data_IF_358974210713
#
_entry.id   IF_358974210713
#
_cell.length_a   1.000
_cell.length_b   1.000
_cell.length_c   1.000
_cell.angle_alpha   90.00
_cell.angle_beta   90.00
_cell.angle_gamma   90.00
#
_symmetry.space_group_name_H-M   'P 1'
#
loop_
_entity.id
_entity.type
_entity.pdbx_description
1 polymer ?
#
# COMPACT_ATOMS: atom_id res chain seq x y z
N UNK A 1 17.76 18.52 -16.42
CA UNK A 1 19.07 17.85 -15.98
C UNK A 1 19.06 16.33 -15.45
N UNK A 2 18.17 16.31 -14.71
CA UNK A 2 17.59 14.76 -13.65
C UNK A 2 16.71 14.14 -14.54
N UNK A 3 16.11 14.09 -15.74
CA UNK A 3 15.27 13.08 -16.33
C UNK A 3 15.57 11.89 -16.46
N UNK A 4 16.74 11.56 -16.27
CA UNK A 4 17.37 9.89 -16.55
C UNK A 4 17.53 9.51 -15.41
N UNK A 5 18.00 10.42 -14.20
CA UNK A 5 17.93 9.62 -12.74
C UNK A 5 16.48 9.61 -12.35
N UNK A 6 15.57 10.59 -12.45
CA UNK A 6 14.25 10.91 -11.75
C UNK A 6 13.58 8.99 -12.64
N UNK A 7 13.48 8.94 -14.01
CA UNK A 7 12.92 7.85 -14.28
C UNK A 7 13.40 6.37 -13.53
N UNK A 8 15.08 6.14 -14.01
CA UNK A 8 15.50 5.14 -12.96
C UNK A 8 14.98 5.16 -12.19
N UNK A 9 15.50 6.20 -10.99
CA UNK A 9 14.43 6.11 -9.51
C UNK A 9 13.27 5.88 -9.49
N UNK A 10 11.94 6.03 -10.46
CA UNK A 10 10.66 5.51 -10.53
C UNK A 10 10.50 4.62 -10.76
N UNK A 11 11.45 3.88 -11.93
CA UNK A 11 11.35 2.22 -12.21
C UNK A 11 11.52 1.57 -11.51
N UNK A 12 12.44 1.73 -10.28
CA UNK A 12 12.56 0.90 -9.36
C UNK A 12 11.67 0.91 -7.95
N UNK A 13 11.64 1.93 -7.48
CA UNK A 13 10.14 1.97 -6.68
C UNK A 13 9.10 1.64 -7.13
N UNK A 14 9.14 1.71 -8.21
CA UNK A 14 7.82 0.54 -9.47
C UNK A 14 8.11 -1.01 -9.00
N UNK A 15 9.09 -1.04 -9.32
CA UNK A 15 9.85 -2.80 -9.36
C UNK A 15 9.67 -3.19 -8.07
N UNK A 16 9.83 -2.14 -7.22
CA UNK A 16 10.37 -2.67 -5.42
C UNK A 16 8.73 -3.17 -4.59
N UNK A 17 7.69 -2.24 -5.74
CA UNK A 17 6.26 -2.25 -5.05
C UNK A 17 5.64 -3.29 -5.68
N UNK A 18 6.60 -4.04 -6.78
CA UNK A 18 5.66 -5.15 -7.43
C UNK A 18 4.25 -4.21 -8.10
N UNK A 19 4.88 -3.39 -8.95
CA UNK A 19 4.66 -2.64 -10.60
C UNK A 19 3.57 -2.03 -9.79
N UNK A 20 3.73 -1.33 -8.69
CA UNK A 20 2.43 -0.66 -7.91
C UNK A 20 1.76 0.42 -8.87
N UNK A 21 2.55 1.05 -9.75
CA UNK A 21 2.52 2.17 -10.74
C UNK A 21 1.38 1.80 -11.94
N UNK A 22 1.97 0.29 -12.22
CA UNK A 22 0.60 -0.18 -13.32
C UNK A 22 -0.13 -1.00 -13.05
N UNK A 23 -0.62 -0.86 -11.36
CA UNK A 23 -1.88 -1.46 -10.82
C UNK A 23 -2.38 -0.41 -10.66
N UNK A 24 -3.87 -0.69 -10.54
CA UNK A 24 -5.11 -0.17 -10.37
C UNK A 24 -5.32 0.22 -8.99
N UNK A 25 -4.72 0.14 -8.18
CA UNK A 25 -4.67 -0.19 -6.74
C UNK A 25 -4.56 1.23 -6.27
N UNK A 26 -4.92 1.54 -5.30
CA UNK A 26 -5.35 3.36 -4.70
C UNK A 26 -4.29 3.66 -3.94
N UNK A 27 -3.15 3.21 -3.76
CA UNK A 27 -2.03 3.18 -3.19
C UNK A 27 -0.94 4.41 -3.86
N UNK A 28 -1.05 4.54 -4.91
CA UNK A 28 -0.28 5.92 -5.82
C UNK A 28 -1.08 7.13 -5.35
N UNK A 29 -2.47 6.88 -5.65
CA UNK A 29 -3.14 8.30 -5.84
C UNK A 29 -3.32 8.59 -4.01
N UNK A 30 -3.61 7.86 -3.31
CA UNK A 30 -3.05 8.13 -1.54
C UNK A 30 -1.80 8.33 -1.61
N UNK A 31 -0.80 7.85 -2.13
CA UNK A 31 0.79 8.44 -1.82
C UNK A 31 0.92 9.65 -2.46
N UNK A 32 0.10 10.35 -3.37
CA UNK A 32 -0.06 11.59 -4.00
C UNK A 32 -0.66 12.58 -3.01
N UNK A 33 -2.16 12.33 -2.61
CA UNK A 33 -2.51 13.02 -2.10
C UNK A 33 -2.19 13.64 -0.63
N UNK A 34 -1.52 12.24 -0.35
CA UNK A 34 0.03 12.60 1.05
C UNK A 34 0.82 13.49 1.18
N UNK A 35 1.33 13.04 -0.64
CA UNK A 35 3.14 14.10 -0.68
C UNK A 35 1.79 15.66 -1.18
N UNK A 36 1.40 15.46 -1.72
CA UNK A 36 0.71 17.41 -1.87
C UNK A 36 0.19 17.43 -0.89
N UNK A 37 -0.57 17.01 -0.07
CA UNK A 37 -1.15 17.66 1.12
C UNK A 37 0.60 18.48 2.59
N UNK A 38 1.13 17.50 2.14
CA UNK A 38 2.75 17.62 3.03
C UNK A 38 3.30 19.16 2.35
N UNK A 39 3.36 18.68 1.65
CA UNK A 39 3.83 20.05 0.66
C UNK A 39 3.23 21.50 0.64
N UNK A 40 1.95 21.41 0.57
CA UNK A 40 0.65 22.74 0.83
C UNK A 40 1.10 22.61 2.37
N UNK A 41 0.95 21.95 2.94
CA UNK A 41 1.47 22.45 4.79
C UNK A 41 2.55 22.64 5.24
N UNK A 42 4.08 22.28 4.67
CA UNK A 42 4.92 22.84 4.75
C UNK A 42 4.97 24.42 3.94
N UNK A 43 4.53 24.75 3.21
CA UNK A 43 4.26 26.20 2.63
C UNK A 43 3.11 26.75 3.33
N UNK A 44 2.85 26.66 4.16
CA UNK A 44 1.45 27.30 4.57
C UNK A 44 1.76 28.62 4.95
N UNK A 45 2.68 29.20 5.13
CA UNK A 45 2.89 30.39 5.82
C UNK A 45 1.35 31.38 6.15
N UNK A 46 1.30 31.27 7.25
CA UNK A 46 -0.29 31.77 8.01
C UNK A 46 -1.58 31.96 6.90
N UNK A 47 -1.40 31.15 5.52
CA UNK A 47 -2.56 31.00 4.47
C UNK A 47 -3.70 30.00 5.24
N UNK A 48 -4.73 30.27 5.76
CA UNK A 48 -5.79 29.79 5.62
C UNK A 48 -6.10 28.55 5.30
N UNK A 49 -6.22 29.20 3.47
CA UNK A 49 -6.70 28.46 2.47
C UNK A 49 -5.78 27.23 2.35
N UNK A 50 -4.24 26.95 2.15
CA UNK A 50 -3.36 26.28 2.20
C UNK A 50 -3.37 25.28 3.54
N UNK A 51 -3.96 25.96 4.35
CA UNK A 51 -3.93 24.80 5.39
C UNK A 51 -5.29 23.81 5.24
N UNK A 52 -6.55 24.25 4.81
CA UNK A 52 -7.39 24.26 4.32
C UNK A 52 -7.55 22.58 3.44
N UNK A 53 -6.81 23.04 2.31
CA UNK A 53 -6.64 22.71 1.37
C UNK A 53 -5.53 21.03 1.58
N UNK A 54 -4.94 22.02 2.48
CA UNK A 54 -3.60 20.57 2.88
C UNK A 54 -4.44 19.32 3.70
N UNK A 55 -5.55 20.24 4.56
CA UNK A 55 -5.85 19.02 5.31
C UNK A 55 -6.79 18.08 4.48
N UNK A 56 -7.94 18.90 3.63
CA UNK A 56 -8.41 18.04 2.48
C UNK A 56 -7.82 16.73 1.84
N UNK A 57 -6.29 17.28 1.42
CA UNK A 57 -5.84 16.17 0.86
C UNK A 57 -5.20 15.26 1.65
N UNK A 58 -4.91 15.70 2.89
CA UNK A 58 -4.87 14.55 4.17
C UNK A 58 -5.86 13.36 3.78
N UNK A 59 -7.54 14.05 4.63
CA UNK A 59 -8.41 12.92 4.58
C UNK A 59 -8.81 12.47 3.08
N UNK A 60 -8.39 13.35 2.18
CA UNK A 60 -8.64 12.39 1.04
C UNK A 60 -7.56 10.77 1.01
N UNK A 61 -6.09 11.37 0.93
CA UNK A 61 -5.78 10.11 1.04
C UNK A 61 -5.45 9.03 2.54
N UNK A 62 -6.42 9.05 3.52
CA UNK A 62 -6.86 8.39 4.49
C UNK A 62 -7.90 7.50 3.74
N UNK A 63 -8.49 8.33 2.85
CA UNK A 63 -9.77 7.47 2.63
C UNK A 63 -9.52 6.59 1.35
N UNK A 64 -8.71 7.26 0.75
CA UNK A 64 -8.17 6.04 -0.06
C UNK A 64 -7.50 4.86 0.22
N UNK A 65 -6.25 5.11 1.14
CA UNK A 65 -5.83 4.35 2.02
C UNK A 65 -5.57 4.69 3.36
N UNK A 66 -5.93 4.04 4.06
CA UNK A 66 -5.62 3.84 5.94
C UNK A 66 -4.35 4.09 6.05
N UNK A 67 -3.43 3.66 5.39
CA UNK A 67 -2.16 3.60 6.18
C UNK A 67 -1.36 5.11 5.50
N UNK A 68 -1.63 5.68 4.56
CA UNK A 68 -1.65 7.24 4.46
C UNK A 68 -1.54 8.43 5.72
N UNK A 69 -2.63 7.64 6.73
CA UNK A 69 -2.46 8.70 7.83
C UNK A 69 -1.11 8.84 8.55
N UNK A 70 -0.43 7.81 8.51
CA UNK A 70 1.19 8.49 8.82
C UNK A 70 1.54 9.72 8.25
N UNK A 71 1.13 10.45 7.55
CA UNK A 71 1.62 11.32 6.91
C UNK A 71 1.40 12.47 7.78
N UNK A 72 0.40 12.30 8.59
CA UNK A 72 -0.50 13.26 9.50
C UNK A 72 0.77 14.11 10.49
N UNK A 73 1.38 12.50 10.89
CA UNK A 73 2.42 12.56 12.07
C UNK A 73 3.74 13.06 11.67
N UNK A 74 4.07 13.53 10.42
CA UNK A 74 4.96 13.81 10.15
C UNK A 74 5.80 15.44 10.69
N UNK A 75 4.27 16.40 10.29
CA UNK A 75 4.62 17.45 10.68
C UNK A 75 4.68 17.90 12.48
N UNK A 76 4.26 16.28 13.19
CA UNK A 76 4.16 16.75 15.25
C UNK A 76 6.12 16.50 15.10
N UNK A 77 6.50 15.03 14.65
CA UNK A 77 8.09 15.08 14.69
C UNK A 77 8.95 15.99 14.24
N UNK A 78 8.62 16.68 12.93
CA UNK A 78 9.66 17.91 12.38
C UNK A 78 9.11 18.57 13.79
N UNK A 79 8.02 19.34 14.43
CA UNK A 79 7.93 20.34 15.25
C UNK A 79 8.76 19.33 16.63
N UNK A 80 8.89 18.52 16.98
CA UNK A 80 9.42 17.91 17.90
C UNK A 80 10.89 17.39 18.10
N UNK A 81 11.52 17.35 16.87
CA UNK A 81 13.02 17.26 16.40
C UNK A 81 13.35 18.65 16.65
N UNK A 82 12.77 19.62 15.63
CA UNK A 82 13.36 21.01 15.15
C UNK A 82 13.02 22.29 15.58
N UNK A 83 11.87 22.72 16.00
CA UNK A 83 11.22 23.41 16.30
C UNK A 83 10.58 23.74 17.82
N UNK A 84 11.32 22.60 18.70
CA UNK A 84 11.05 22.41 20.66
C UNK A 84 9.99 23.35 20.89
N UNK A 85 8.83 23.72 20.69
CA UNK A 85 7.77 24.78 21.34
C UNK A 85 6.36 24.35 21.14
N UNK A 86 5.69 24.59 22.39
CA UNK A 86 4.57 24.11 23.02
C UNK A 86 3.23 24.88 21.37
N UNK A 87 2.94 25.49 21.04
CA UNK A 87 2.02 26.79 20.19
C UNK A 87 2.85 25.95 19.03
N UNK A 88 3.82 25.79 18.73
CA UNK A 88 3.81 24.93 17.15
C UNK A 88 3.88 23.30 17.37
N UNK A 89 3.53 22.76 18.21
CA UNK A 89 2.67 21.57 18.32
C UNK A 89 1.57 21.32 18.52
N UNK A 90 0.60 22.28 18.80
CA UNK A 90 -0.89 22.73 18.93
C UNK A 90 -0.87 22.75 17.50
N UNK A 91 -0.59 23.46 16.54
CA UNK A 91 -0.74 23.66 15.28
C UNK A 91 -0.37 22.22 14.51
N UNK A 92 0.75 21.57 14.85
CA UNK A 92 1.19 20.36 14.25
C UNK A 92 0.45 19.17 13.93
N UNK A 93 -0.52 19.39 15.15
CA UNK A 93 -1.57 18.12 15.56
C UNK A 93 -2.68 18.65 14.91
N UNK A 94 -2.89 19.68 14.55
CA UNK A 94 -4.58 19.93 13.67
C UNK A 94 -4.65 18.71 12.40
N UNK A 95 -3.36 18.49 11.47
CA UNK A 95 -3.79 17.10 10.55
C UNK A 95 -3.88 16.18 11.23
N UNK A 96 -3.93 15.78 11.84
CA UNK A 96 -3.89 13.99 12.66
C UNK A 96 -5.41 14.30 13.55
N UNK A 97 -5.28 15.47 14.21
CA UNK A 97 -7.06 15.50 14.89
C UNK A 97 -7.99 15.59 13.46
N UNK A 98 -7.97 16.28 12.46
CA UNK A 98 -8.75 16.29 11.33
C UNK A 98 -9.22 14.95 10.92
N UNK A 99 -8.19 14.09 10.92
CA UNK A 99 -8.50 12.61 10.37
C UNK A 99 -9.47 11.91 11.39
N UNK A 100 -9.04 11.90 12.78
CA UNK A 100 -9.76 11.35 13.90
C UNK A 100 -11.39 12.15 13.75
N UNK A 101 -11.36 12.91 13.76
CA UNK A 101 -12.94 13.84 13.56
C UNK A 101 -13.67 13.28 12.04
N UNK A 102 -12.99 13.21 11.31
CA UNK A 102 -13.70 12.63 10.10
C UNK A 102 -13.93 11.00 10.57
N UNK A 103 -12.87 10.19 10.77
CA UNK A 103 -13.18 8.83 11.31
C UNK A 103 -14.16 9.07 12.27
N UNK A 104 -14.31 9.41 13.38
CA UNK A 104 -15.20 9.62 13.84
C UNK A 104 -16.71 9.87 13.71
N UNK A 105 -16.53 10.81 12.68
CA UNK A 105 -18.20 11.22 11.93
C UNK A 105 -18.43 10.31 11.20
N UNK A 106 -17.48 9.22 10.41
CA UNK A 106 -17.74 7.91 9.57
C UNK A 106 -18.27 6.96 10.54
N UNK A 107 -17.84 6.92 11.52
CA UNK A 107 -18.49 5.58 12.73
C UNK A 107 -19.34 6.09 13.06
N UNK A 108 -19.70 7.03 13.27
CA UNK A 108 -21.50 7.38 13.49
C UNK A 108 -22.38 7.41 12.54
N UNK A 109 -22.10 8.05 11.42
CA UNK A 109 -23.14 8.38 10.27
C UNK A 109 -23.19 6.78 9.82
N UNK A 110 -21.68 5.71 9.53
CA UNK A 110 -21.72 4.46 8.24
C UNK A 110 -20.88 4.02 9.06
N UNK A 111 -21.87 3.06 9.93
CA UNK A 111 -20.90 2.01 11.12
C UNK A 111 -20.18 1.14 10.30
N UNK A 112 -20.79 0.49 9.64
CA UNK A 112 -20.51 -0.41 8.51
C UNK A 112 -19.11 -0.12 7.61
N UNK A 113 -19.19 0.64 7.13
CA UNK A 113 -18.34 1.35 6.10
C UNK A 113 -16.84 1.66 7.01
N UNK A 114 -16.99 2.66 8.17
CA UNK A 114 -15.92 2.33 9.46
C UNK A 114 -15.76 0.93 9.75
N UNK A 115 -16.49 -0.13 9.80
CA UNK A 115 -15.83 -1.44 10.27
C UNK A 115 -15.11 -2.15 9.48
N UNK A 116 -15.24 -1.90 8.41
CA UNK A 116 -14.74 -2.58 7.13
C UNK A 116 -13.42 -1.40 6.86
N UNK A 117 -13.25 0.06 6.76
CA UNK A 117 -12.30 0.82 6.62
C UNK A 117 -10.75 1.14 7.65
N UNK A 118 -11.36 0.53 9.23
CA UNK A 118 -10.94 1.16 10.44
C UNK A 118 -10.65 -0.10 11.31
N UNK A 119 -11.84 -0.78 11.22
CA UNK A 119 -11.72 -1.95 12.72
C UNK A 119 -11.45 -3.42 12.15
N UNK A 120 -11.66 -3.53 10.51
CA UNK A 120 -11.08 -5.18 10.25
C UNK A 120 -9.48 -4.84 10.02
N UNK A 121 -8.94 -3.72 9.56
CA UNK A 121 -7.67 -3.77 9.25
C UNK A 121 -7.07 -3.35 10.81
N UNK A 122 -7.60 -3.18 11.61
CA UNK A 122 -7.17 -2.63 13.18
C UNK A 122 -7.17 -3.68 13.44
N UNK A 123 -7.61 -5.06 13.59
CA UNK A 123 -7.63 -6.43 14.27
C UNK A 123 -6.23 -7.46 13.26
N UNK A 124 -6.32 -6.92 12.56
CA UNK A 124 -5.30 -7.85 11.59
C UNK A 124 -3.69 -7.56 12.39
N UNK A 125 -3.49 -9.16 13.35
CA UNK A 125 -1.98 -9.18 13.34
C UNK A 125 -1.11 -8.92 13.01
N UNK A 126 -0.04 -8.23 13.83
CA UNK A 126 1.07 -8.08 13.25
C UNK A 126 2.24 -8.82 13.77
N UNK A 127 3.13 -9.42 12.93
CA UNK A 127 4.14 -10.65 13.48
C UNK A 127 5.39 -10.00 13.19
N UNK A 128 5.81 -9.06 14.92
CA UNK A 128 6.97 -8.41 14.92
C UNK A 128 8.17 -9.21 14.43
N UNK A 129 8.02 -10.78 14.89
CA UNK A 129 9.26 -11.06 14.11
C UNK A 129 9.90 -11.27 12.69
N UNK A 130 8.97 -10.85 12.20
CA UNK A 130 9.40 -10.18 10.42
C UNK A 130 9.87 -8.86 10.44
N UNK A 131 9.99 -8.33 11.59
CA UNK A 131 10.48 -6.47 11.59
C UNK A 131 11.78 -6.63 11.11
N UNK A 132 12.74 -7.34 11.62
CA UNK A 132 14.52 -7.76 11.12
C UNK A 132 14.57 -8.06 10.09
N UNK A 133 13.98 -8.64 9.69
CA UNK A 133 13.74 -9.19 8.27
C UNK A 133 13.58 -8.17 7.06
N UNK A 134 12.15 -7.34 7.69
CA UNK A 134 12.08 -6.47 6.44
C UNK A 134 12.86 -5.11 6.85
N UNK A 135 13.42 -5.31 7.59
CA UNK A 135 14.60 -3.63 8.01
C UNK A 135 15.51 -4.00 7.22
N UNK A 136 16.65 -5.27 7.56
CA UNK A 136 17.12 -6.01 6.84
C UNK A 136 17.24 -5.99 4.87
N UNK A 137 16.11 -6.20 4.44
CA UNK A 137 15.63 -6.31 3.19
C UNK A 137 15.63 -5.10 2.82
N UNK A 138 15.09 -3.82 3.49
CA UNK A 138 14.62 -2.55 3.57
C UNK A 138 16.06 -1.62 3.52
N UNK A 139 17.33 -2.09 3.96
CA UNK A 139 18.82 -1.39 4.11
C UNK A 139 19.42 -2.25 2.87
N UNK A 140 19.28 -3.87 2.90
CA UNK A 140 20.26 -4.46 1.88
C UNK A 140 19.90 -4.55 0.25
N UNK A 141 18.38 -3.66 0.42
CA UNK A 141 18.09 -3.97 -1.53
C UNK A 141 18.43 -2.65 -2.04
N UNK A 142 18.11 -1.08 -0.77
CA UNK A 142 17.88 0.16 -1.11
C UNK A 142 19.36 1.00 -0.92
N UNK A 143 20.47 0.43 -1.58
CA UNK A 143 22.24 1.05 -1.30
C UNK A 143 22.11 2.27 -1.29
N UNK A 144 21.20 2.90 -2.87
CA UNK A 144 21.28 4.48 -3.04
C UNK A 144 21.14 5.48 -1.73
N UNK A 145 19.80 5.08 -0.65
CA UNK A 145 19.97 5.33 0.53
C UNK A 145 21.26 5.81 1.53
N UNK A 146 21.84 4.04 1.83
CA UNK A 146 22.87 4.77 2.47
C UNK A 146 23.94 5.50 1.94
N UNK A 147 24.20 5.60 0.43
CA UNK A 147 25.02 6.52 -0.61
C UNK A 147 24.52 8.30 0.16
N UNK A 148 23.21 8.57 0.14
CA UNK A 148 22.81 9.88 0.88
C UNK A 148 23.20 9.96 2.09
N UNK A 149 23.17 8.98 2.71
CA UNK A 149 23.51 8.61 4.17
C UNK A 149 25.20 9.29 4.93
N UNK A 150 26.14 8.32 3.91
CA UNK A 150 27.44 8.68 3.75
C UNK A 150 28.02 10.26 3.05
N UNK A 151 26.92 10.52 2.11
CA UNK A 151 26.85 12.04 1.68
C UNK A 151 26.34 13.35 2.61
N UNK A 152 25.36 12.81 3.47
CA UNK A 152 25.44 14.00 4.61
C UNK A 152 26.19 13.68 5.59
N UNK A 153 26.91 12.39 6.19
CA UNK A 153 27.95 12.50 7.62
C UNK A 153 29.41 13.31 6.70
N UNK A 154 30.13 13.22 5.31
CA UNK A 154 30.64 14.05 4.97
C UNK A 154 30.70 15.52 4.26
N UNK A 155 29.19 15.44 4.24
CA UNK A 155 29.14 16.83 3.87
C UNK A 155 28.85 17.92 5.15
N UNK A 156 29.95 19.09 5.33
CA UNK A 156 29.83 19.99 6.13
C UNK A 156 28.26 20.95 6.40
N UNK A 157 27.75 20.80 5.57
CA UNK A 157 26.62 21.73 5.42
C UNK A 157 24.96 21.30 6.10
N UNK A 158 25.30 22.41 6.63
CA UNK A 158 24.15 22.76 8.02
C UNK A 158 22.71 22.36 7.44
N UNK A 159 21.91 21.32 7.76
CA UNK A 159 20.77 20.79 7.40
C UNK A 159 19.74 22.03 7.28
N UNK A 160 19.57 21.95 5.78
CA UNK A 160 18.09 22.75 5.16
C UNK A 160 16.70 22.77 5.71
N UNK A 161 16.04 23.36 5.81
CA UNK A 161 14.19 23.03 6.10
C UNK A 161 13.77 22.28 5.41
N UNK A 162 14.57 21.87 3.94
CA UNK A 162 13.90 20.67 3.13
C UNK A 162 14.05 19.55 3.62
N UNK A 163 15.17 19.36 3.98
CA UNK A 163 15.95 17.99 4.14
C UNK A 163 15.73 18.12 5.75
N UNK A 164 15.38 18.72 6.51
CA UNK A 164 14.22 18.81 7.96
C UNK A 164 13.20 17.89 7.70
N UNK A 165 12.20 18.22 7.46
CA UNK A 165 11.03 17.65 6.69
C UNK A 165 11.56 15.77 6.08
N UNK A 166 12.24 15.91 4.88
CA UNK A 166 12.58 14.79 4.86
C UNK A 166 12.68 13.74 5.80
N UNK A 167 14.13 14.11 7.02
CA UNK A 167 14.27 13.38 7.74
C UNK A 167 12.78 13.26 9.15
N UNK A 168 12.06 14.50 9.39
CA UNK A 168 10.73 13.67 9.89
C UNK A 168 9.96 12.89 8.90
N UNK A 169 10.06 12.77 7.35
CA UNK A 169 9.00 11.83 6.74
C UNK A 169 9.42 10.57 6.91
N UNK A 170 10.95 10.57 6.93
CA UNK A 170 11.71 9.39 7.26
C UNK A 170 11.84 8.26 8.53
N UNK A 171 11.54 9.44 9.90
CA UNK A 171 11.26 8.60 11.08
C UNK A 171 9.69 8.24 11.06
N UNK A 172 8.94 8.92 9.91
CA UNK A 172 7.45 8.48 10.70
C UNK A 172 7.39 7.11 9.81
N UNK A 173 7.39 7.74 8.12
CA UNK A 173 7.39 6.72 7.16
C UNK A 173 8.08 5.08 6.72
N UNK A 174 9.77 5.35 6.93
CA UNK A 174 9.65 4.08 7.40
C UNK A 174 8.71 2.78 8.04
N UNK A 175 9.56 3.53 9.65
CA UNK A 175 8.81 2.71 10.72
C UNK A 175 7.10 2.08 10.62
N UNK A 176 6.14 3.23 10.11
CA UNK A 176 5.30 2.56 9.77
C UNK A 176 4.72 2.05 8.69
N UNK A 177 5.76 2.05 7.50
CA UNK A 177 5.97 0.77 6.34
C UNK A 177 5.89 -0.56 6.76
N UNK A 178 7.35 -0.27 7.21
CA UNK A 178 7.98 -1.94 7.80
C UNK A 178 6.43 -2.66 8.66
N UNK A 179 5.86 -1.75 9.74
CA UNK A 179 4.91 -2.59 10.63
C UNK A 179 3.95 -3.25 9.60
N UNK A 180 3.54 -1.50 9.17
CA UNK A 180 2.36 -2.55 7.66
C UNK A 180 2.24 -3.37 6.68
N UNK A 181 3.46 -3.55 6.49
CA UNK A 181 4.26 -5.12 5.72
C UNK A 181 4.16 -6.36 7.00
N UNK A 182 4.10 -5.83 8.06
CA UNK A 182 4.32 -7.30 8.66
C UNK A 182 2.95 -7.36 9.51
N UNK A 183 2.23 -7.00 8.89
CA UNK A 183 0.81 -7.31 9.23
C UNK A 183 0.42 -8.64 8.22
N UNK A 184 -0.58 -9.83 9.07
CA UNK A 184 -0.75 -10.44 7.85
C UNK A 184 -1.86 -9.95 7.03
N UNK A 185 -1.40 -10.29 5.56
CA UNK A 185 -1.81 -10.65 4.40
C UNK A 185 -0.62 -8.66 3.68
N UNK A 186 -0.07 -8.32 4.95
CA UNK A 186 0.66 -7.13 3.88
C UNK A 186 1.65 -7.44 3.22
N UNK A 187 2.40 -7.07 2.07
CA UNK A 187 2.89 -7.10 1.17
C UNK A 187 4.06 -5.75 0.74
N UNK A 188 4.71 -5.77 -0.15
CA UNK A 188 5.49 -5.29 -0.29
C UNK A 188 5.51 -3.95 -0.92
N UNK A 189 4.68 -3.60 -1.50
CA UNK A 189 3.52 -2.45 -1.73
C UNK A 189 3.55 -1.36 -0.58
N UNK A 190 3.31 -2.01 0.55
CA UNK A 190 3.22 -0.82 2.08
C UNK A 190 4.46 -0.24 2.51
N UNK A 191 5.65 -0.84 1.63
CA UNK A 191 7.01 0.13 1.49
C UNK A 191 7.11 1.07 0.82
N UNK A 192 5.96 0.91 0.06
CA UNK A 192 6.13 2.22 -1.22
C UNK A 192 6.59 3.76 -0.11
N UNK A 193 5.72 4.26 0.69
CA UNK A 193 6.15 5.41 1.67
C UNK A 193 7.15 5.81 2.07
N UNK A 194 7.85 4.19 2.77
CA UNK A 194 9.21 4.55 2.83
C UNK A 194 10.23 4.61 1.89
N UNK A 195 10.31 4.16 0.95
CA UNK A 195 11.21 3.96 -0.36
C UNK A 195 10.96 5.99 -1.13
N UNK A 196 9.65 6.70 -0.60
CA UNK A 196 9.49 7.66 -1.33
C UNK A 196 10.52 8.23 -0.61
N UNK A 197 10.17 8.34 0.95
CA UNK A 197 11.12 9.46 1.91
C UNK A 197 12.68 9.19 1.54
N UNK A 198 12.57 7.96 1.80
CA UNK A 198 14.16 7.36 1.18
C UNK A 198 15.45 8.62 0.08
N UNK A 199 13.86 7.94 -1.23
CA UNK A 199 14.34 8.73 -2.63
C UNK A 199 14.62 9.98 -2.04
N UNK A 200 13.36 10.89 -1.40
CA UNK A 200 13.52 12.49 -1.16
C UNK A 200 15.28 12.48 -1.04
N UNK A 201 15.47 11.56 0.03
CA UNK A 201 16.66 12.01 0.78
C UNK A 201 18.01 11.70 -0.43
N UNK A 202 17.73 10.97 -0.78
CA UNK A 202 18.75 10.90 -2.44
C UNK A 202 18.78 11.77 -3.07
N UNK A 203 17.74 12.75 -3.59
CA UNK A 203 17.38 13.69 -4.54
C UNK A 203 18.04 14.77 -4.24
N UNK A 204 17.47 15.25 -2.74
CA UNK A 204 18.26 16.52 -2.19
C UNK A 204 19.58 16.43 -1.53
N UNK A 205 20.30 15.00 -1.88
CA UNK A 205 21.92 15.06 -1.81
C UNK A 205 22.40 14.96 -3.00
N UNK A 206 21.87 15.17 -3.89
CA UNK A 206 22.29 14.48 -5.39
C UNK A 206 23.02 15.27 -5.74
N UNK A 207 22.87 16.92 -5.70
CA UNK A 207 23.76 18.06 -6.00
C UNK A 207 25.32 17.72 -5.32
N UNK A 208 25.41 17.29 -3.95
CA UNK A 208 26.07 17.56 -2.65
C UNK A 208 27.00 16.18 -3.62
N UNK A 209 26.41 14.95 -3.63
CA UNK A 209 27.20 13.91 -4.65
C UNK A 209 28.00 14.11 -5.56
N UNK A 210 27.06 14.62 -6.57
CA UNK A 210 27.58 15.05 -7.97
C UNK A 210 28.99 15.92 -7.30
N UNK A 211 29.27 16.84 -6.77
CA UNK A 211 30.03 17.66 -6.76
C UNK A 211 31.56 16.80 -5.87
N UNK A 212 30.85 16.28 -5.04
CA UNK A 212 31.91 15.34 -4.15
C UNK A 212 32.85 14.30 -5.54
N UNK A 213 31.65 13.72 -6.48
CA UNK A 213 32.22 13.27 -7.40
C UNK A 213 33.34 13.56 -8.36
N UNK A 214 32.94 15.22 -8.76
CA UNK A 214 33.78 16.06 -9.60
C UNK A 214 35.06 16.45 -8.63
N UNK A 215 34.99 16.72 -7.41
CA UNK A 215 36.22 16.73 -6.74
C UNK A 215 37.16 15.56 -6.91
N UNK A 216 36.90 14.00 -7.45
CA UNK A 216 37.94 13.03 -7.11
C UNK A 216 38.40 13.26 -8.95
N UNK A 217 39.83 12.93 -8.77
CA UNK A 217 40.88 13.19 -10.06
C UNK A 217 41.19 11.40 -10.29
N UNK A 218 41.12 11.21 -12.05
CA UNK A 218 41.00 10.10 -12.35
C UNK A 218 40.43 8.78 -12.14
N UNK A 219 40.91 7.84 -12.28
CA UNK A 219 40.24 6.73 -11.59
C UNK A 219 39.43 5.99 -10.51
N UNK A 220 39.41 7.40 -9.15
CA UNK A 220 38.92 7.68 -7.98
C UNK A 220 37.35 8.03 -8.78
N UNK A 221 37.46 9.16 -9.68
CA UNK A 221 36.19 9.34 -10.09
C UNK A 221 35.31 8.59 -10.93
N UNK A 222 35.87 7.31 -11.81
CA UNK A 222 35.22 6.95 -12.27
C UNK A 222 34.58 5.40 -11.48
N UNK A 223 35.94 5.22 -10.73
CA UNK A 223 35.15 4.56 -9.72
C UNK A 223 33.82 5.20 -8.69
N UNK A 224 34.08 5.90 -8.36
CA UNK A 224 33.05 6.30 -8.00
C UNK A 224 31.38 6.61 -8.39
N UNK A 225 31.70 6.80 -9.97
CA UNK A 225 30.52 6.95 -10.93
C UNK A 225 30.37 5.66 -11.05
N UNK A 226 30.88 4.61 -11.59
CA UNK A 226 30.21 3.29 -11.65
C UNK A 226 29.76 3.00 -10.47
N UNK A 227 30.28 2.89 -9.14
CA UNK A 227 29.71 2.86 -7.89
C UNK A 227 28.41 3.05 -7.25
N UNK A 228 28.44 4.30 -7.90
CA UNK A 228 26.83 5.26 -8.20
C UNK A 228 25.79 3.93 -8.49
N UNK A 229 26.24 4.22 -10.01
CA UNK A 229 25.71 3.57 -10.96
C UNK A 229 25.72 1.97 -10.95
N UNK A 230 26.03 1.31 -10.13
CA UNK A 230 25.97 0.43 -9.45
C UNK A 230 25.51 -0.07 -8.53
N UNK A 231 25.30 1.16 -7.26
CA UNK A 231 24.03 1.08 -6.62
C UNK A 231 22.73 1.42 -7.20
N UNK A 232 22.59 2.54 -7.67
CA UNK A 232 21.12 2.71 -8.55
C UNK A 232 20.56 1.33 -8.96
N UNK A 233 21.58 0.55 -9.98
CA UNK A 233 21.69 -0.82 -10.63
C UNK A 233 20.56 -1.75 -9.63
N UNK A 234 21.89 -2.10 -8.25
CA UNK A 234 20.83 -2.97 -7.44
C UNK A 234 20.13 -2.45 -6.62
N UNK A 235 19.81 -1.20 -6.03
CA UNK A 235 19.01 -1.08 -5.95
C UNK A 235 17.70 -1.25 -7.46
N UNK A 236 17.48 -1.40 -8.54
CA UNK A 236 16.47 -1.56 -9.15
C UNK A 236 16.18 -3.11 -9.93
N UNK A 237 17.68 -3.94 -9.42
CA UNK A 237 17.65 -5.46 -9.86
C UNK A 237 17.29 -6.46 -8.29
N UNK A 238 17.71 -6.29 -7.41
CA UNK A 238 18.16 -7.30 -6.19
C UNK A 238 16.74 -7.29 -5.58
N UNK A 239 16.13 -7.87 -5.77
CA UNK A 239 14.87 -8.35 -4.92
C UNK A 239 14.95 -9.92 -4.73
N UNK A 240 14.76 -9.71 -3.20
CA UNK A 240 14.96 -11.53 -2.40
C UNK A 240 13.86 -12.30 -2.99
N UNK A 241 12.39 -11.71 -2.88
CA UNK A 241 10.67 -12.57 -3.11
C UNK A 241 10.70 -11.80 -4.60
N UNK A 242 10.72 -12.34 -5.91
CA UNK A 242 10.04 -12.14 -6.79
C UNK A 242 8.95 -12.55 -7.21
N UNK A 243 7.80 -12.49 -6.01
CA UNK A 243 6.23 -12.79 -6.00
C UNK A 243 5.42 -12.15 -7.20
N UNK A 244 5.17 -13.29 -7.43
CA UNK A 244 5.17 -12.77 -9.16
C UNK A 244 3.89 -11.40 -9.16
N UNK A 245 4.45 -10.48 -9.89
CA UNK A 245 4.09 -9.06 -10.18
C UNK A 245 2.60 -8.73 -10.50
N UNK A 246 2.10 -8.01 -9.63
CA UNK A 246 0.67 -7.36 -9.26
C UNK A 246 -0.30 -7.76 -11.20
N UNK A 247 0.46 -7.66 -12.28
CA UNK A 247 0.20 -7.62 -13.56
C UNK A 247 -0.05 -8.94 -13.52
N UNK A 248 0.41 -10.01 -13.13
CA UNK A 248 -0.05 -11.56 -13.57
C UNK A 248 -1.31 -11.71 -13.02
N UNK A 249 -1.59 -11.07 -12.14
CA UNK A 249 -2.84 -11.16 -11.45
C UNK A 249 -3.97 -10.30 -12.05
N UNK A 250 -5.45 -11.48 -12.80
CA UNK A 250 -5.99 -11.08 -13.19
C UNK A 250 -7.29 -10.89 -12.43
N UNK A 251 -7.60 -10.55 -11.57
CA UNK A 251 -8.21 -10.29 -10.47
C UNK A 251 -9.95 -9.40 -10.98
N UNK A 252 -10.36 -9.69 -11.93
CA UNK A 252 -10.99 -8.80 -12.52
C UNK A 252 -10.88 -8.22 -13.79
N UNK A 253 -12.07 -8.03 -15.01
CA UNK A 253 -11.66 -7.37 -16.46
C UNK A 253 -12.76 -7.04 -17.01
N UNK A 254 -13.02 -6.62 -18.27
CA UNK A 254 -14.09 -6.07 -19.11
C UNK A 254 -15.32 -7.25 -18.49
N UNK A 255 -15.20 -8.90 -18.37
CA UNK A 255 -16.67 -9.44 -18.05
C UNK A 255 -17.18 -9.04 -16.82
N UNK A 256 -16.64 -8.21 -16.08
CA UNK A 256 -17.65 -7.99 -15.06
C UNK A 256 -19.13 -7.72 -14.90
N UNK A 257 -19.41 -7.06 -15.77
CA UNK A 257 -20.97 -6.38 -15.65
C UNK A 257 -21.56 -8.13 -16.48
N UNK A 258 -20.76 -8.72 -17.31
CA UNK A 258 -21.37 -10.16 -17.40
C UNK A 258 -21.61 -11.05 -16.20
N UNK A 259 -20.85 -11.03 -15.38
CA UNK A 259 -20.90 -11.87 -13.91
C UNK A 259 -21.76 -11.23 -13.54
N UNK A 260 -21.94 -9.89 -12.83
CA UNK A 260 -22.90 -9.16 -12.23
C UNK A 260 -24.38 -9.09 -12.89
N UNK A 261 -24.58 -9.49 -14.37
CA UNK A 261 -25.78 -10.06 -14.99
C UNK A 261 -26.23 -11.48 -14.87
N UNK A 262 -25.35 -12.57 -14.69
CA UNK A 262 -25.52 -13.90 -14.32
C UNK A 262 -26.07 -13.68 -12.59
N UNK A 263 -25.28 -13.34 -11.87
CA UNK A 263 -25.70 -13.02 -10.76
C UNK A 263 -27.55 -12.53 -10.15
N UNK A 264 -27.81 -11.39 -11.73
CA UNK A 264 -28.98 -10.29 -11.78
C UNK A 264 -29.88 -11.56 -12.30
N UNK A 265 -30.15 -12.37 -12.62
CA UNK A 265 -30.74 -13.12 -13.59
C UNK A 265 -31.23 -14.40 -13.02
N UNK A 266 -30.22 -14.81 -12.00
CA UNK A 266 -30.37 -16.29 -11.41
C UNK A 266 -31.26 -15.98 -10.06
N UNK A 267 -32.49 -16.82 -9.80
CA UNK A 267 -33.08 -16.58 -8.81
C UNK A 267 -32.47 -17.13 -7.50
N UNK A 268 -31.33 -18.34 -7.71
CA UNK A 268 -30.82 -18.97 -6.45
C UNK A 268 -30.02 -17.64 -6.46
N UNK A 269 -29.56 -17.88 -4.68
CA UNK A 269 -28.67 -17.23 -4.28
C UNK A 269 -27.20 -17.50 -5.13
N UNK A 270 -26.91 -16.40 -5.26
CA UNK A 270 -25.40 -16.03 -5.91
C UNK A 270 -24.36 -15.39 -5.13
N UNK A 271 -23.63 -16.03 -4.49
CA UNK A 271 -22.38 -15.43 -3.62
C UNK A 271 -20.91 -15.12 -4.40
N UNK A 272 -20.30 -14.00 -3.98
CA UNK A 272 -19.06 -14.17 -4.67
C UNK A 272 -18.13 -13.26 -3.63
N UNK A 273 -17.47 -14.10 -3.16
CA UNK A 273 -16.53 -13.91 -1.51
C UNK A 273 -15.70 -13.12 -2.13
N UNK A 274 -14.77 -13.24 -2.91
CA UNK A 274 -13.58 -12.53 -3.45
C UNK A 274 -14.15 -11.05 -4.02
N UNK A 275 -15.21 -11.06 -4.33
CA UNK A 275 -15.63 -9.73 -4.93
C UNK A 275 -17.12 -9.80 -4.39
N UNK A 276 -17.36 -8.92 -3.16
CA UNK A 276 -18.85 -9.07 -2.90
C UNK A 276 -19.99 -8.08 -3.35
N UNK A 277 -18.88 -7.35 -4.35
CA UNK A 277 -19.96 -6.05 -4.97
C UNK A 277 -20.66 -6.49 -6.38
N UNK A 278 -19.97 -7.57 -6.80
CA UNK A 278 -20.76 -8.60 -8.00
C UNK A 278 -22.57 -9.22 -7.32
N UNK A 279 -22.02 -9.82 -5.81
CA UNK A 279 -23.62 -10.37 -5.27
C UNK A 279 -24.58 -9.04 -5.07
N UNK A 280 -23.95 -7.65 -4.43
CA UNK A 280 -24.48 -6.40 -4.07
C UNK A 280 -25.04 -5.94 -5.38
N UNK A 281 -24.61 -5.94 -6.65
CA UNK A 281 -24.71 -5.70 -7.73
C UNK A 281 -25.73 -6.35 -8.66
N UNK A 282 -25.87 -7.58 -8.23
CA UNK A 282 -26.99 -8.43 -8.74
C UNK A 282 -28.08 -8.84 -8.29
N UNK A 283 -27.70 -8.87 -6.94
CA UNK A 283 -28.99 -9.72 -5.99
C UNK A 283 -29.53 -8.45 -4.71
N UNK A 284 -28.73 -7.58 -4.44
CA UNK A 284 -28.98 -6.44 -3.95
C UNK A 284 -28.41 -6.64 -2.40
N UNK A 285 -27.92 -7.96 -2.56
CA UNK A 285 -26.95 -8.65 -0.71
C UNK A 285 -25.24 -8.30 -1.16
N UNK A 286 -24.95 -7.54 -0.06
CA UNK A 286 -23.86 -7.35 0.50
C UNK A 286 -23.31 -8.78 1.38
N UNK A 287 -22.25 -9.87 0.47
CA UNK A 287 -22.01 -11.43 0.78
C UNK A 287 -20.56 -10.62 1.85
N UNK A 288 -19.85 -11.65 2.35
CA UNK A 288 -18.63 -11.36 3.34
C UNK A 288 -17.21 -11.74 2.69
N UNK A 289 -16.72 -10.46 2.84
CA UNK A 289 -15.45 -10.72 2.15
C UNK A 289 -14.53 -11.66 2.33
N UNK A 290 -14.12 -12.49 1.82
CA UNK A 290 -13.32 -13.76 2.15
C UNK A 290 -11.85 -13.16 2.35
N UNK A 291 -11.48 -11.95 1.98
CA UNK A 291 -10.16 -11.81 2.32
C UNK A 291 -10.27 -11.13 3.77
N UNK A 292 -11.30 -9.99 4.17
CA UNK A 292 -11.75 -9.62 5.53
C UNK A 292 -11.88 -10.74 6.59
N UNK A 293 -12.34 -11.64 5.98
CA UNK A 293 -12.80 -13.04 6.69
C UNK A 293 -11.29 -13.63 7.03
N UNK A 294 -10.20 -13.52 5.98
CA UNK A 294 -9.14 -14.64 6.49
C UNK A 294 -7.99 -13.22 6.95
N UNK A 295 -8.27 -12.15 6.78
CA UNK A 295 -7.59 -11.41 7.93
C UNK A 295 -8.21 -11.24 9.31
N UNK A 296 -8.97 -10.89 9.33
CA UNK A 296 -9.73 -10.95 10.79
C UNK A 296 -9.38 -12.77 11.70
N UNK A 297 -8.95 -13.43 11.10
CA UNK A 297 -8.65 -14.91 11.36
C UNK A 297 -7.62 -15.37 11.44
N UNK A 298 -6.79 -14.60 11.09
CA UNK A 298 -5.37 -14.97 11.04
C UNK A 298 -4.41 -15.89 12.17
N UNK A 299 -3.89 -16.71 11.76
CA UNK A 299 -3.27 -18.00 12.77
C UNK A 299 -1.47 -17.54 12.65
N UNK A 300 -0.93 -17.24 13.90
CA UNK A 300 0.04 -16.95 13.57
C UNK A 300 0.70 -15.99 12.43
N UNK A 301 0.13 -14.87 12.25
CA UNK A 301 0.23 -13.98 11.27
C UNK A 301 -0.37 -14.41 9.95
N UNK A 302 -0.56 -15.54 9.55
CA UNK A 302 -0.42 -16.04 8.48
C UNK A 302 -2.18 -16.67 8.07
N UNK A 303 -2.83 -16.55 6.99
CA UNK A 303 -3.91 -16.73 6.59
C UNK A 303 -4.72 -17.83 6.87
N UNK A 304 -5.19 -18.58 7.64
CA UNK A 304 -5.44 -19.60 8.11
C UNK A 304 -5.65 -20.50 6.27
N UNK A 305 -5.55 -21.90 6.47
CA UNK A 305 -5.62 -22.79 5.89
C UNK A 305 -6.62 -23.20 5.31
N UNK A 306 -7.50 -23.47 6.01
CA UNK A 306 -9.39 -23.27 5.84
C UNK A 306 -9.69 -22.06 6.01
N UNK A 307 -11.24 -22.12 5.29
CA UNK A 307 -12.01 -21.36 5.61
C UNK A 307 -12.44 -20.77 7.00
N UNK A 308 -12.62 -20.22 7.28
CA UNK A 308 -13.52 -19.52 8.28
C UNK A 308 -15.00 -20.03 8.23
N UNK A 309 -15.24 -20.36 9.39
CA UNK A 309 -16.62 -20.51 9.52
C UNK A 309 -17.56 -20.02 9.31
N UNK A 310 -17.69 -18.92 9.31
CA UNK A 310 -18.50 -17.84 9.11
C UNK A 310 -18.70 -17.53 7.80
N UNK A 311 -17.62 -18.12 6.28
CA UNK A 311 -17.23 -17.59 5.14
C UNK A 311 -17.79 -19.77 5.02
N UNK A 312 -17.67 -20.44 5.53
CA UNK A 312 -18.33 -21.75 4.92
C UNK A 312 -19.92 -21.50 5.39
N UNK A 313 -20.34 -21.24 5.89
CA UNK A 313 -22.26 -21.26 6.09
C UNK A 313 -22.26 -20.55 4.86
N UNK A 314 -21.80 -19.30 4.60
CA UNK A 314 -22.37 -18.66 3.89
C UNK A 314 -22.31 -19.35 2.19
N UNK A 315 -21.03 -20.21 2.17
CA UNK A 315 -20.95 -21.03 1.01
C UNK A 315 -21.89 -22.39 1.16
N UNK A 316 -22.16 -22.91 1.95
CA UNK A 316 -23.19 -23.77 2.32
C UNK A 316 -24.37 -23.62 1.68
N UNK A 317 -24.98 -21.92 2.27
CA UNK A 317 -26.35 -21.40 1.51
C UNK A 317 -26.28 -21.29 0.23
N UNK A 318 -25.33 -21.23 -0.53
CA UNK A 318 -24.90 -20.86 -1.74
C UNK A 318 -25.47 -22.15 -2.96
N UNK A 319 -26.19 -21.60 -4.18
CA UNK A 319 -26.26 -22.79 -5.03
C UNK A 319 -25.24 -22.35 -6.25
N UNK A 320 -24.96 -20.80 -6.23
CA UNK A 320 -24.23 -20.52 -7.78
C UNK A 320 -22.87 -19.98 -6.74
N UNK A 321 -21.26 -19.71 -7.06
CA UNK A 321 -20.47 -19.40 -6.30
C UNK A 321 -19.52 -18.47 -7.68
N UNK A 322 -19.75 -17.16 -7.86
CA UNK A 322 -18.82 -16.73 -8.73
C UNK A 322 -17.69 -16.22 -7.74
N UNK A 323 -16.39 -17.02 -8.47
CA UNK A 323 -14.90 -16.71 -7.94
C UNK A 323 -14.15 -15.60 -8.87
N UNK A 324 -13.32 -15.30 -8.33
CA UNK A 324 -12.66 -14.17 -8.87
C UNK A 324 -11.12 -14.67 -8.38
N UNK A 325 -10.57 -14.94 -10.04
CA UNK A 325 -9.21 -15.10 -9.95
C UNK A 325 -7.98 -14.47 -9.08
N UNK A 326 -7.86 -14.77 -8.20
CA UNK A 326 -5.89 -13.92 -7.71
C UNK A 326 -5.31 -14.59 -6.89
N UNK A 327 -4.26 -13.79 -6.15
CA UNK A 327 -3.07 -15.03 -6.22
C UNK A 327 -2.88 -15.84 -5.22
N UNK A 328 -3.96 -15.61 -4.14
CA UNK A 328 -4.10 -15.84 -2.83
C UNK A 328 -5.63 -15.22 -2.53
N UNK A 329 -6.84 -15.84 -2.15
CA UNK A 329 -6.93 -17.35 -1.98
C UNK A 329 -7.05 -17.98 -2.87
N UNK A 330 -7.12 -18.12 -3.86
CA UNK A 330 -7.68 -19.07 -4.91
C UNK A 330 -7.59 -20.33 -4.82
N UNK A 331 -6.36 -20.72 -4.62
CA UNK A 331 -6.46 -22.24 -5.08
C UNK A 331 -7.08 -23.00 -3.72
N UNK A 332 -6.85 -21.89 -2.08
CA UNK A 332 -7.42 -21.98 -1.26
C UNK A 332 -8.75 -22.79 -1.28
N UNK A 333 -9.08 -21.89 -1.87
CA UNK A 333 -11.20 -21.53 -2.15
C UNK A 333 -11.69 -22.40 -3.24
N UNK A 334 -10.95 -22.88 -4.17
CA UNK A 334 -11.16 -23.62 -4.80
C UNK A 334 -10.87 -25.18 -4.51
N UNK A 335 -10.37 -25.29 -3.42
CA UNK A 335 -10.11 -26.61 -2.94
C UNK A 335 -11.43 -26.85 -1.57
N UNK A 336 -11.86 -25.36 -1.21
CA UNK A 336 -12.78 -25.41 -0.27
C UNK A 336 -13.84 -25.98 -1.15
N UNK A 337 -14.44 -25.34 -2.22
CA UNK A 337 -15.36 -25.20 -3.21
C UNK A 337 -15.52 -26.78 -3.57
N UNK A 338 -14.43 -27.44 -4.14
CA UNK A 338 -14.53 -28.66 -4.31
C UNK A 338 -15.23 -29.77 -3.67
N UNK A 339 -14.36 -29.93 -2.03
CA UNK A 339 -15.09 -30.22 -0.96
C UNK A 339 -16.54 -29.86 -0.78
N UNK A 340 -16.97 -28.68 -0.93
CA UNK A 340 -18.06 -28.92 -0.59
C UNK A 340 -19.04 -28.67 -1.87
N UNK A 341 -19.01 -29.86 -2.55
CA UNK A 341 -19.44 -30.75 -3.86
C UNK A 341 -20.15 -29.42 -5.15
N UNK A 342 -19.57 -28.13 -5.01
CA UNK A 342 -18.97 -27.07 -6.21
C UNK A 342 -18.21 -27.61 -7.43
N UNK A 343 -18.62 -27.53 -8.68
CA UNK A 343 -17.56 -27.95 -9.65
C UNK A 343 -17.83 -26.67 -10.71
N UNK A 344 -16.50 -26.21 -11.46
CA UNK A 344 -17.04 -25.07 -12.60
C UNK A 344 -17.65 -25.46 -13.46
N UNK A 345 -18.75 -24.35 -13.84
CA UNK A 345 -19.66 -24.07 -14.63
C UNK A 345 -18.87 -23.79 -16.03
N UNK A 346 -19.29 -24.38 -17.36
CA UNK A 346 -18.61 -24.03 -18.52
C UNK A 346 -19.88 -22.73 -19.15
N UNK A 347 -18.96 -21.29 -18.24
CA UNK A 347 -19.96 -20.54 -18.87
C UNK A 347 -19.49 -19.52 -19.68
N UNK A 348 -19.84 -19.76 -21.53
CA UNK A 348 -19.36 -19.78 -23.09
C UNK A 348 -18.80 -18.08 -22.50
N UNK A 349 -19.78 -17.20 -22.32
CA UNK A 349 -19.53 -15.36 -22.24
C UNK A 349 -18.52 -15.28 -21.11
N UNK A 350 -17.97 -15.93 -20.11
CA UNK A 350 -16.61 -15.67 -19.00
C UNK A 350 -16.07 -16.66 -19.35
N UNK A 351 -15.72 -17.47 -20.59
CA UNK A 351 -14.33 -18.24 -21.01
C UNK A 351 -13.16 -17.34 -21.06
N UNK A 352 -11.98 -17.43 -20.34
CA UNK A 352 -10.71 -16.60 -20.51
C UNK A 352 -10.97 -15.26 -20.09
N UNK A 353 -11.90 -15.34 -19.08
CA UNK A 353 -11.72 -14.39 -18.21
C UNK A 353 -11.15 -14.43 -16.66
N UNK A 354 -11.14 -13.58 -15.70
CA UNK A 354 -10.83 -13.20 -14.65
C UNK A 354 -12.14 -14.08 -13.56
N UNK A 355 -13.17 -14.73 -13.79
CA UNK A 355 -13.76 -14.87 -13.21
C UNK A 355 -14.63 -16.31 -13.67
N UNK A 356 -14.88 -17.32 -12.60
CA UNK A 356 -14.94 -18.57 -12.55
C UNK A 356 -16.03 -18.76 -12.20
N UNK A 357 -17.31 -19.45 -13.06
CA UNK A 357 -18.62 -19.92 -12.47
C UNK A 357 -18.66 -21.16 -11.93
N UNK A 358 -19.29 -21.24 -10.66
CA UNK A 358 -19.13 -22.81 -9.76
C UNK A 358 -20.59 -22.68 -9.53
N UNK A 359 -21.21 -23.82 -9.66
CA UNK A 359 -22.43 -24.47 -9.24
C UNK A 359 -22.31 -26.01 -8.40
N UNK A 360 -22.81 -26.27 -7.41
CA UNK A 360 -23.54 -27.24 -7.05
C UNK A 360 -24.19 -28.66 -7.70
N UNK A 361 -23.35 -29.71 -7.57
CA UNK A 361 -24.12 -31.01 -7.94
C UNK A 361 -25.52 -30.79 -7.82
N UNK A 362 -26.41 -31.34 -8.70
CA UNK A 362 -27.93 -31.74 -8.38
C UNK A 362 -27.65 -33.08 -7.39
N UNK A 363 -28.72 -32.90 -6.56
CA UNK A 363 -28.67 -34.53 -6.12
C UNK A 363 -28.99 -35.37 -6.47
#
# INVERSE_FOLDING_TARGET
KYWFVAFALFLGVNLRTNLIFLSAQPDCVAALFAVGGLCLWTERRDSLLRSACAIGLFVCAVLFKQTSAAFTLIPIVYVLIWKRGLQNLFASLIPAVSILVTLGIIRFIWPQVFHAMITVPGSIEVNYGHVPLISGYLIATFPIFLIALLAKRFSRDVTDERERWIWAAMTVLVPASIWTTCKSGGGYSSLLVGYLAMTALFVVKLDSILEWMAALRGWRSFLAASGLALAILFSFLVQVDRDLALLFLRCGDEKYDTAVDFARRTPDRVISPQDPTIAYRGAGYFGRSLFFELDAHAVNGNWPSELPESMQREVAEAKYVVQVRSYVPTPMFEQALVKDNFYPMDFVALRGSGYTLWTRRPE
#
